data_IF_855638679435
#
_entry.id   IF_855638679435
#
_cell.length_a   1.000
_cell.length_b   1.000
_cell.length_c   1.000
_cell.angle_alpha   90.00
_cell.angle_beta   90.00
_cell.angle_gamma   90.00
#
_symmetry.space_group_name_H-M   'P 1'
#
loop_
_entity.id
_entity.type
_entity.pdbx_description
1 polymer ?
#
# COMPACT_ATOMS: atom_id res chain seq x y z
N UNK A 1 14.34 16.27 -11.81
CA UNK A 1 12.67 15.79 -11.51
C UNK A 1 13.53 14.33 -10.75
N UNK A 2 12.58 14.01 -9.68
CA UNK A 2 13.49 13.02 -8.71
C UNK A 2 12.76 11.33 -9.50
N UNK A 3 12.46 11.38 -10.43
CA UNK A 3 12.94 10.52 -11.58
C UNK A 3 13.92 10.04 -11.55
N UNK A 4 14.63 11.13 -12.33
CA UNK A 4 15.72 11.14 -13.23
C UNK A 4 16.98 9.95 -12.27
N UNK A 5 16.63 10.01 -10.89
CA UNK A 5 17.43 8.84 -10.35
C UNK A 5 16.97 7.49 -10.96
N UNK A 6 16.80 7.11 -11.42
CA UNK A 6 15.81 5.56 -11.90
C UNK A 6 15.97 5.68 -13.89
N UNK A 7 17.23 5.69 -13.97
CA UNK A 7 17.10 5.34 -15.53
C UNK A 7 16.42 4.67 -16.42
N UNK A 8 16.05 3.52 -15.75
CA UNK A 8 15.08 2.16 -16.03
C UNK A 8 13.30 2.60 -16.23
N UNK A 9 13.23 3.37 -15.76
CA UNK A 9 11.84 4.01 -15.76
C UNK A 9 11.92 5.14 -16.81
N UNK A 10 12.67 5.90 -17.41
CA UNK A 10 12.35 6.67 -18.08
C UNK A 10 11.93 6.59 -18.92
N UNK A 11 11.67 5.68 -19.52
CA UNK A 11 10.71 5.53 -21.02
C UNK A 11 9.11 5.85 -20.70
N UNK A 12 8.35 5.15 -19.14
CA UNK A 12 7.35 5.02 -18.67
C UNK A 12 6.94 6.53 -18.18
N UNK A 13 7.87 6.77 -17.20
CA UNK A 13 8.07 8.27 -16.65
C UNK A 13 7.62 9.29 -17.92
N UNK A 14 8.53 9.07 -18.89
CA UNK A 14 8.29 10.68 -19.82
C UNK A 14 6.96 10.03 -20.83
N UNK A 15 5.86 8.39 -20.79
CA UNK A 15 4.75 8.15 -21.25
C UNK A 15 3.46 9.14 -20.70
N UNK A 16 3.80 8.35 -19.27
CA UNK A 16 2.70 8.71 -18.26
C UNK A 16 2.82 10.39 -17.27
N UNK A 17 4.13 11.07 -17.82
CA UNK A 17 3.87 12.85 -17.21
C UNK A 17 3.01 13.66 -17.51
N UNK A 18 2.89 13.28 -19.23
CA UNK A 18 1.83 14.48 -20.07
C UNK A 18 0.62 14.32 -19.16
N UNK A 19 -0.05 12.57 -18.59
CA UNK A 19 -1.21 12.41 -18.30
C UNK A 19 -1.03 12.76 -16.77
N UNK A 20 -0.08 13.37 -16.09
CA UNK A 20 -0.55 13.63 -14.70
C UNK A 20 -1.91 14.17 -14.10
N UNK A 21 -2.62 13.90 -13.25
CA UNK A 21 -3.68 13.83 -13.14
C UNK A 21 -4.17 13.01 -12.01
N UNK A 22 -5.25 13.88 -11.09
CA UNK A 22 -5.98 12.68 -10.54
C UNK A 22 -6.09 11.25 -10.69
N UNK A 23 -6.97 11.31 -12.18
CA UNK A 23 -7.18 9.92 -12.88
C UNK A 23 -6.11 10.29 -14.13
N UNK A 24 -5.75 8.64 -14.44
CA UNK A 24 -5.49 8.63 -15.47
C UNK A 24 -6.21 6.82 -16.34
N UNK A 25 -6.72 7.20 -17.48
CA UNK A 25 -7.56 6.02 -17.84
C UNK A 25 -6.63 5.85 -19.24
N UNK A 26 -6.08 4.42 -19.94
CA UNK A 26 -5.58 3.66 -20.53
C UNK A 26 -6.06 2.66 -20.71
N UNK A 27 -6.04 1.90 -22.24
CA UNK A 27 -7.41 0.80 -22.38
C UNK A 27 -7.12 -0.17 -21.61
N UNK A 28 -5.96 -0.26 -20.50
CA UNK A 28 -5.66 -2.23 -19.74
C UNK A 28 -5.40 -1.17 -18.70
N UNK A 29 -5.11 -0.12 -18.04
CA UNK A 29 -5.11 0.08 -16.89
C UNK A 29 -5.99 2.11 -16.57
N UNK A 30 -6.73 1.71 -15.19
CA UNK A 30 -7.33 2.91 -14.57
C UNK A 30 -5.99 3.27 -13.17
N UNK A 31 -5.95 4.47 -13.39
CA UNK A 31 -5.18 5.30 -12.03
C UNK A 31 -5.90 6.21 -11.27
N UNK A 32 -6.46 6.11 -10.53
CA UNK A 32 -7.68 7.66 -9.18
C UNK A 32 -6.17 7.63 -7.84
N UNK A 33 -5.81 8.66 -8.24
CA UNK A 33 -5.37 9.64 -7.00
C UNK A 33 -6.32 10.05 -6.16
N UNK A 34 -6.93 9.42 -4.76
CA UNK A 34 -7.65 9.80 -4.14
C UNK A 34 -6.98 10.61 -3.05
N UNK A 35 -6.82 11.96 -2.98
CA UNK A 35 -6.46 12.95 -2.61
C UNK A 35 -7.45 13.22 -0.74
N UNK A 36 -6.93 13.16 0.44
CA UNK A 36 -7.40 13.07 1.32
C UNK A 36 -6.06 12.63 2.50
N UNK A 37 -6.61 12.10 3.70
CA UNK A 37 -6.47 11.40 4.82
C UNK A 37 -6.83 10.18 4.50
N UNK A 38 -5.88 9.24 4.05
CA UNK A 38 -6.33 7.71 4.08
C UNK A 38 -7.55 7.28 5.19
N UNK A 39 -7.75 7.72 6.11
CA UNK A 39 -8.45 7.59 7.61
C UNK A 39 -9.66 7.58 7.45
N UNK A 40 -9.76 9.00 6.66
CA UNK A 40 -11.29 9.20 6.18
C UNK A 40 -11.47 9.07 4.80
N UNK A 41 -10.89 8.43 4.02
CA UNK A 41 -10.91 8.26 2.30
C UNK A 41 -11.22 6.72 2.38
N UNK A 42 -10.49 6.24 3.17
CA UNK A 42 -10.77 4.55 2.86
C UNK A 42 -12.02 4.05 2.94
N UNK A 43 -12.19 4.17 4.26
CA UNK A 43 -13.58 3.86 4.60
C UNK A 43 -14.54 3.82 3.71
N UNK A 44 -14.75 5.32 3.01
CA UNK A 44 -15.74 5.55 1.93
C UNK A 44 -16.01 4.97 0.39
N UNK A 45 -14.22 4.25 0.39
CA UNK A 45 -14.07 3.31 -0.97
C UNK A 45 -14.85 2.07 -1.20
N UNK A 46 -16.03 2.11 -1.86
CA UNK A 46 -15.89 1.28 -2.31
C UNK A 46 -16.01 0.03 -2.59
N UNK A 47 -14.55 -0.36 -2.97
CA UNK A 47 -13.98 -1.38 -3.93
C UNK A 47 -13.62 -2.51 -2.68
N UNK A 48 -12.74 -3.64 -3.09
CA UNK A 48 -12.06 -4.30 -2.81
C UNK A 48 -10.77 -4.57 -3.80
N UNK A 49 -9.38 -4.78 -2.97
CA UNK A 49 -8.71 -4.66 -3.63
C UNK A 49 -8.05 -6.36 -3.83
N UNK A 50 -7.19 -6.83 -4.51
CA UNK A 50 -6.51 -7.81 -4.91
C UNK A 50 -5.07 -7.94 -4.24
N UNK A 51 -4.63 -6.42 -4.14
CA UNK A 51 -3.37 -6.56 -3.64
C UNK A 51 -3.08 -5.22 -3.15
N UNK A 52 -2.66 -4.94 -1.48
CA UNK A 52 -2.49 -3.86 -1.33
C UNK A 52 -0.91 -3.44 -0.94
N UNK A 53 0.06 -2.53 -1.37
CA UNK A 53 0.86 -1.88 -1.05
C UNK A 53 0.90 -0.60 -0.27
N UNK A 54 1.39 -1.19 1.24
CA UNK A 54 0.96 -0.52 1.84
C UNK A 54 2.49 0.03 2.32
N UNK A 55 2.33 1.42 2.00
CA UNK A 55 4.22 2.16 1.78
C UNK A 55 3.39 3.39 2.64
N UNK A 56 4.46 4.56 2.89
CA UNK A 56 4.16 5.75 3.77
C UNK A 56 5.00 5.87 4.33
N UNK A 57 5.32 6.85 5.26
CA UNK A 57 6.73 7.18 6.39
C UNK A 57 6.58 5.98 6.84
N UNK A 58 7.63 6.21 8.02
CA UNK A 58 7.58 4.74 8.99
C UNK A 58 7.00 4.95 10.10
N UNK A 59 6.42 4.13 10.47
CA UNK A 59 5.86 3.65 12.07
C UNK A 59 5.97 5.23 13.02
N UNK A 60 6.75 4.86 13.54
CA UNK A 60 7.65 6.48 13.91
C UNK A 60 7.33 7.79 13.76
N UNK A 61 7.62 7.68 12.54
CA UNK A 61 7.67 9.40 11.94
C UNK A 61 5.50 9.33 11.36
N UNK A 62 5.15 8.59 11.20
CA UNK A 62 3.53 9.07 11.01
C UNK A 62 3.04 7.54 11.21
N UNK A 63 2.63 7.25 12.80
CA UNK A 63 1.90 6.87 13.39
C UNK A 63 0.54 6.84 12.91
N UNK A 64 -0.03 7.74 13.20
CA UNK A 64 -1.78 7.94 12.48
C UNK A 64 -2.27 6.57 11.03
N UNK A 65 -0.62 6.52 9.88
CA UNK A 65 -0.92 5.86 9.07
C UNK A 65 -0.89 4.56 8.97
N UNK A 66 -0.34 4.04 10.54
CA UNK A 66 -0.67 2.54 11.04
C UNK A 66 -1.34 2.01 12.43
N UNK A 67 -2.10 2.85 12.58
CA UNK A 67 -3.06 3.03 13.35
C UNK A 67 -4.21 1.35 12.92
N UNK A 68 -4.27 0.74 14.26
CA UNK A 68 -5.35 -0.15 13.91
C UNK A 68 -6.82 -0.08 13.15
N UNK A 69 -7.36 0.78 13.29
CA UNK A 69 -8.35 1.21 12.61
C UNK A 69 -8.04 1.48 11.00
N UNK A 70 -7.28 1.76 10.61
CA UNK A 70 -6.98 1.91 9.00
C UNK A 70 -6.43 0.27 8.62
N UNK A 71 -5.69 -0.04 9.84
CA UNK A 71 -5.27 -1.72 9.33
C UNK A 71 -6.53 -2.10 9.09
N UNK A 72 -7.74 -2.30 10.02
CA UNK A 72 -8.96 -2.61 9.80
C UNK A 72 -9.80 -2.78 8.42
N UNK A 73 -9.74 -1.12 8.53
CA UNK A 73 -10.37 -1.14 6.87
C UNK A 73 -9.35 -1.67 5.72
N UNK A 74 -8.15 -1.58 5.69
CA UNK A 74 -7.17 -2.41 4.82
C UNK A 74 -7.90 -3.97 4.28
N UNK A 75 -8.18 -4.52 5.78
CA UNK A 75 -8.40 -5.52 5.34
C UNK A 75 -10.09 -6.17 5.19
N UNK A 76 -10.91 -5.13 5.63
CA UNK A 76 -12.38 -4.78 5.20
C UNK A 76 -12.45 -4.89 3.69
N UNK A 77 -11.77 -3.96 3.25
CA UNK A 77 -11.40 -3.74 1.54
C UNK A 77 -10.25 -4.54 1.20
N UNK A 78 -10.20 -5.62 1.26
CA UNK A 78 -9.42 -6.79 0.67
C UNK A 78 -10.08 -7.69 0.78
N UNK A 79 -10.27 -8.67 -0.62
CA UNK A 79 -10.79 -9.65 -1.17
C UNK A 79 -10.18 -11.44 -0.57
N UNK A 80 -11.04 -11.80 -0.37
CA UNK A 80 -10.41 -13.41 -0.04
C UNK A 80 -9.77 -13.88 -0.88
N UNK A 81 -8.31 -14.07 -0.28
CA UNK A 81 -7.12 -14.46 -1.10
C UNK A 81 -6.55 -13.65 -1.55
N UNK A 82 -6.60 -12.27 -1.06
CA UNK A 82 -6.00 -11.00 -1.51
C UNK A 82 -4.91 -10.45 -0.65
N UNK A 83 -4.05 -9.81 -1.08
CA UNK A 83 -2.82 -10.21 -0.67
C UNK A 83 -2.11 -8.67 0.19
N UNK A 84 -1.31 -8.36 1.03
CA UNK A 84 -0.38 -7.14 1.05
C UNK A 84 1.06 -7.24 1.56
N UNK A 85 1.51 -6.30 0.86
CA UNK A 85 3.39 -6.27 1.57
C UNK A 85 3.26 -4.68 1.96
N UNK A 86 4.37 -4.40 2.98
CA UNK A 86 4.90 -3.10 3.79
C UNK A 86 6.02 -3.94 4.14
N UNK A 87 7.44 -2.67 3.98
CA UNK A 87 8.45 -2.71 4.31
C UNK A 87 8.51 -2.28 6.14
N UNK A 88 7.34 -2.31 6.61
CA UNK A 88 7.32 -2.14 7.90
C UNK A 88 7.54 -3.88 8.61
N UNK A 89 8.65 -3.69 9.66
CA UNK A 89 8.45 -4.53 10.35
C UNK A 89 7.33 -4.77 11.90
N UNK A 90 7.05 -3.92 12.53
CA UNK A 90 6.08 -3.48 13.30
C UNK A 90 5.48 -4.45 13.63
N UNK A 91 5.79 -4.68 15.08
CA UNK A 91 4.77 -5.84 15.46
C UNK A 91 2.98 -5.40 15.86
N UNK A 92 3.02 -3.86 15.84
CA UNK A 92 1.76 -3.97 16.10
C UNK A 92 0.70 -3.70 14.76
N UNK A 93 1.13 -3.39 13.37
CA UNK A 93 0.80 -3.57 12.08
C UNK A 93 0.37 -4.98 11.98
N UNK A 94 1.41 -5.84 12.45
CA UNK A 94 1.20 -7.06 12.24
C UNK A 94 0.07 -7.93 13.02
N UNK A 95 -0.14 -7.54 14.43
CA UNK A 95 -1.24 -7.79 15.08
C UNK A 95 -2.74 -6.98 14.32
N UNK A 96 -2.40 -5.85 14.06
CA UNK A 96 -3.66 -5.44 13.67
C UNK A 96 -3.85 -6.21 12.20
N UNK A 97 -3.26 -6.28 11.11
CA UNK A 97 -4.19 -6.98 10.47
C UNK A 97 -4.08 -8.50 10.48
N UNK A 98 -3.66 -9.32 11.25
CA UNK A 98 -3.89 -10.66 11.91
C UNK A 98 -5.40 -10.25 11.95
N UNK A 99 -5.50 -9.45 13.44
CA UNK A 99 -6.68 -9.33 13.62
C UNK A 99 -8.09 -9.13 13.01
N UNK A 100 -7.48 -8.47 11.06
CA UNK A 100 -8.38 -8.58 10.43
C UNK A 100 -8.36 -9.59 9.06
N UNK A 101 -8.13 -10.65 9.92
CA UNK A 101 -8.08 -12.20 8.93
C UNK A 101 -6.69 -12.22 8.24
N UNK A 102 -6.05 -11.64 8.14
CA UNK A 102 -4.69 -12.07 7.20
C UNK A 102 -4.11 -12.75 7.99
N UNK A 103 -3.62 -14.20 6.97
CA UNK A 103 -2.48 -15.00 7.53
C UNK A 103 -0.95 -13.67 7.14
N UNK A 104 -0.64 -13.54 8.58
CA UNK A 104 0.64 -12.52 8.25
C UNK A 104 2.07 -13.14 8.26
N UNK A 105 2.69 -13.06 7.57
CA UNK A 105 4.16 -13.59 7.51
C UNK A 105 5.66 -12.63 7.67
N UNK A 106 6.59 -12.76 8.46
CA UNK A 106 7.61 -11.88 8.86
C UNK A 106 8.79 -12.65 7.84
N UNK A 107 9.06 -11.92 6.62
CA UNK A 107 10.38 -12.35 5.67
C UNK A 107 11.48 -11.47 6.14
N UNK A 108 12.55 -11.86 5.27
CA UNK A 108 13.90 -10.84 5.30
C UNK A 108 13.37 -10.02 4.22
N UNK A 109 13.87 -8.83 5.04
CA UNK A 109 13.68 -7.55 4.52
C UNK A 109 14.69 -7.73 3.13
N UNK A 110 14.70 -6.11 2.43
CA UNK A 110 15.58 -5.79 1.34
C UNK A 110 16.91 -4.92 1.59
N UNK A 111 18.14 -5.29 1.39
CA UNK A 111 19.25 -4.31 1.78
C UNK A 111 19.46 -4.38 3.27
N UNK A 112 19.76 -3.34 3.58
CA UNK A 112 20.38 -3.32 5.55
C UNK A 112 18.60 -3.76 6.43
N UNK A 113 17.64 -3.65 5.63
CA UNK A 113 16.54 -4.16 6.52
C UNK A 113 16.32 -5.77 6.83
N UNK A 114 16.05 -5.75 8.37
CA UNK A 114 16.61 -7.25 8.85
C UNK A 114 15.31 -7.84 7.84
N UNK A 115 14.19 -7.17 8.25
CA UNK A 115 12.71 -7.86 8.30
C UNK A 115 11.73 -6.68 7.24
N UNK A 116 10.79 -7.23 6.63
CA UNK A 116 9.35 -6.97 6.48
C UNK A 116 8.45 -7.99 6.22
N UNK A 117 6.93 -7.60 6.12
CA UNK A 117 6.33 -7.53 6.25
C UNK A 117 5.39 -8.03 5.22
N UNK A 118 4.56 -9.27 4.70
CA UNK A 118 3.64 -9.98 3.49
C UNK A 118 2.35 -10.36 4.34
N UNK A 119 1.21 -10.63 3.80
CA UNK A 119 0.05 -11.11 3.96
C UNK A 119 -1.13 -11.68 3.07
N UNK A 120 -1.66 -12.91 3.23
CA UNK A 120 -2.78 -13.11 2.49
C UNK A 120 -4.01 -13.20 2.77
N UNK A 121 -5.42 -12.57 3.54
CA UNK A 121 -6.82 -12.68 3.58
C UNK A 121 -6.90 -14.21 3.46
N UNK A 122 -7.36 -15.27 4.71
CA UNK A 122 -8.37 -16.19 4.67
C UNK A 122 -9.41 -16.08 3.99
#
# INVERSE_FOLDING_TARGET
QAHGAFPEINSLATELAPLWSTKIELPDLEFKLIVGDARKTLPSWRHKADAWFLDGFSPAKNPELWGAALMQEVATHTKTGGSFATYSASGSIRRSLEDGGFKVERITGFGRKRHMTKGKKL
#
